data_IF_551463907812
#
_entry.id   IF_551463907812
#
_cell.length_a   1.000
_cell.length_b   1.000
_cell.length_c   1.000
_cell.angle_alpha   90.00
_cell.angle_beta   90.00
_cell.angle_gamma   90.00
#
_symmetry.space_group_name_H-M   'P 1'
#
loop_
_entity.id
_entity.type
_entity.pdbx_description
1 polymer ?
#
# COMPACT_ATOMS: atom_id res chain seq x y z
N UNK A 1 -19.44 -9.40 12.84
CA UNK A 1 -18.77 -9.29 11.79
C UNK A 1 -17.76 -8.32 11.07
N UNK A 2 -16.53 -8.19 11.42
CA UNK A 2 -15.17 -6.93 10.68
C UNK A 2 -15.38 -6.81 9.21
N UNK A 3 -16.38 -5.89 8.73
CA UNK A 3 -16.24 -5.35 7.41
C UNK A 3 -14.94 -5.01 7.51
N UNK A 4 -14.31 -5.09 5.80
CA UNK A 4 -13.00 -5.09 5.72
C UNK A 4 -13.28 -3.49 5.78
N UNK A 5 -12.37 -2.66 6.54
CA UNK A 5 -11.81 -1.32 6.95
C UNK A 5 -11.37 -1.58 5.43
N UNK A 6 -11.66 -0.08 4.40
CA UNK A 6 -10.94 0.33 3.30
C UNK A 6 -9.68 0.50 3.07
N UNK A 7 -8.65 -0.10 4.08
CA UNK A 7 -7.20 0.26 3.42
C UNK A 7 -7.09 -0.61 2.21
N UNK A 8 -6.36 -0.15 1.69
CA UNK A 8 -6.04 -0.31 -0.01
C UNK A 8 -4.23 -1.28 0.77
N UNK A 9 -4.17 -1.36 1.93
CA UNK A 9 -3.03 -1.68 1.96
C UNK A 9 -3.52 -3.38 3.25
N UNK A 10 -2.92 -4.77 3.06
CA UNK A 10 -2.80 -5.72 3.83
C UNK A 10 -2.37 -5.40 5.55
N UNK A 11 -3.05 -5.56 6.38
CA UNK A 11 -2.50 -6.18 7.87
C UNK A 11 -1.31 -7.57 8.08
N UNK A 12 -1.29 -7.47 9.07
CA UNK A 12 -0.34 -9.16 9.23
C UNK A 12 -1.00 -10.11 9.35
N UNK A 13 -2.23 -10.40 9.50
CA UNK A 13 -2.99 -11.22 9.38
C UNK A 13 -3.75 -12.06 8.29
N UNK A 14 -3.59 -10.61 7.76
CA UNK A 14 -3.91 -11.33 5.62
C UNK A 14 -2.85 -11.59 5.31
N UNK A 15 -1.31 -10.92 5.53
CA UNK A 15 0.03 -11.41 5.15
C UNK A 15 0.10 -12.32 4.97
N UNK A 16 -0.11 -13.60 6.60
CA UNK A 16 0.28 -14.78 6.80
C UNK A 16 -0.84 -15.43 6.02
N UNK A 17 -2.17 -14.94 5.94
CA UNK A 17 -3.20 -15.84 5.15
C UNK A 17 -2.76 -16.37 3.69
N UNK A 18 -2.40 -15.04 3.08
CA UNK A 18 -1.58 -14.53 1.79
C UNK A 18 -0.56 -15.70 1.72
N UNK A 19 0.67 -15.54 2.75
CA UNK A 19 1.51 -16.42 3.01
C UNK A 19 1.22 -18.26 2.50
N UNK A 20 0.48 -18.55 3.59
CA UNK A 20 -0.04 -19.70 3.47
C UNK A 20 -0.68 -20.33 2.58
N UNK A 21 -1.77 -19.45 1.84
CA UNK A 21 -2.10 -19.94 0.55
C UNK A 21 -1.21 -20.17 -0.87
N UNK A 22 -0.23 -19.20 -0.83
CA UNK A 22 1.41 -18.89 -1.57
C UNK A 22 1.82 -20.14 -1.50
N UNK A 23 2.44 -20.99 -0.57
CA UNK A 23 2.83 -22.05 -0.71
C UNK A 23 2.48 -22.87 -1.02
N UNK A 24 0.75 -23.28 -0.77
CA UNK A 24 0.65 -24.30 -1.33
C UNK A 24 0.31 -24.31 -2.89
N UNK A 25 0.78 -23.38 -3.41
CA UNK A 25 0.82 -23.21 -5.32
C UNK A 25 -0.53 -22.33 -5.91
N UNK A 26 -1.43 -22.01 -4.75
CA UNK A 26 -2.34 -21.15 -5.18
C UNK A 26 -2.19 -19.89 -6.59
N UNK A 27 -3.24 -19.94 -7.18
CA UNK A 27 -3.36 -18.37 -8.09
C UNK A 27 -3.44 -17.43 -7.52
N UNK A 28 -3.01 -15.90 -8.23
CA UNK A 28 -3.31 -15.46 -7.18
C UNK A 28 -4.61 -14.34 -7.39
N UNK A 29 -5.39 -15.13 -8.49
CA UNK A 29 -6.66 -14.37 -8.23
C UNK A 29 -7.69 -15.83 -6.73
N UNK A 30 -7.38 -17.06 -6.57
CA UNK A 30 -7.74 -17.83 -5.49
C UNK A 30 -7.48 -17.40 -4.42
N UNK A 31 -5.89 -16.65 -4.43
CA UNK A 31 -5.66 -16.04 -3.24
C UNK A 31 -6.26 -15.01 -2.70
N UNK A 32 -6.97 -13.92 -3.56
CA UNK A 32 -7.44 -12.82 -3.28
C UNK A 32 -8.79 -13.01 -3.09
N UNK A 33 -9.19 -13.91 -3.68
CA UNK A 33 -10.84 -14.43 -3.45
C UNK A 33 -11.09 -14.60 -1.62
N UNK A 34 -10.16 -15.95 -1.57
CA UNK A 34 -9.77 -16.19 0.37
C UNK A 34 -9.42 -15.27 1.23
N UNK A 35 -8.67 -14.33 0.58
CA UNK A 35 -8.52 -13.27 1.46
C UNK A 35 -9.28 -11.51 1.73
N UNK A 36 -10.32 -12.09 0.56
CA UNK A 36 -11.56 -11.10 0.56
C UNK A 36 -10.90 -9.57 0.05
N UNK A 37 -10.14 -9.53 -0.90
CA UNK A 37 -9.25 -8.95 -1.35
C UNK A 37 -9.41 -8.69 -3.20
N UNK A 38 -9.58 -7.64 -3.99
CA UNK A 38 -8.51 -7.69 -5.08
C UNK A 38 -7.45 -8.19 -5.19
N UNK A 39 -7.64 -8.84 -6.39
CA UNK A 39 -6.18 -9.62 -7.06
C UNK A 39 -5.26 -8.43 -7.37
N UNK A 40 -5.24 -7.48 -7.99
CA UNK A 40 -4.51 -6.71 -7.88
C UNK A 40 -3.81 -6.26 -6.40
N UNK A 41 -4.50 -6.41 -5.67
CA UNK A 41 -3.86 -5.66 -4.12
C UNK A 41 -2.95 -6.85 -3.77
N UNK A 42 -3.27 -8.41 -3.82
CA UNK A 42 -2.24 -9.56 -3.72
C UNK A 42 -1.24 -9.15 -5.32
N UNK A 43 -1.06 -9.13 -6.15
CA UNK A 43 -0.03 -8.91 -7.23
C UNK A 43 0.46 -7.73 -6.22
N UNK A 44 0.32 -6.37 -6.21
CA UNK A 44 0.87 -5.47 -6.09
C UNK A 44 1.73 -5.62 -4.23
N UNK A 45 1.20 -6.44 -3.43
CA UNK A 45 1.51 -6.97 -2.07
C UNK A 45 2.97 -7.51 -2.19
N UNK A 46 2.99 -9.08 -3.30
CA UNK A 46 4.01 -9.72 -3.61
C UNK A 46 4.81 -8.75 -4.45
N UNK A 47 4.58 -8.48 -5.25
CA UNK A 47 5.27 -7.14 -5.98
C UNK A 47 6.09 -6.08 -5.29
N UNK A 48 5.69 -5.26 -4.49
CA UNK A 48 6.15 -3.89 -3.32
C UNK A 48 7.29 -4.81 -2.08
N UNK A 49 6.42 -5.78 -1.78
CA UNK A 49 7.50 -6.82 -0.10
C UNK A 49 7.81 -7.83 -0.23
N UNK A 50 7.60 -8.58 -1.21
CA UNK A 50 8.64 -9.80 -1.53
C UNK A 50 10.17 -9.78 -1.21
N UNK A 51 11.19 -9.87 -0.89
CA UNK A 51 12.37 -10.75 -0.59
C UNK A 51 12.97 -11.29 -1.02
N UNK A 52 14.16 -10.96 -1.95
CA UNK A 52 14.36 -12.02 -2.72
C UNK A 52 13.35 -13.14 -3.38
N UNK A 53 13.67 -14.73 -4.01
CA UNK A 53 12.58 -15.45 -3.94
C UNK A 53 11.37 -15.63 -3.10
N UNK A 54 11.82 -14.93 -1.79
CA UNK A 54 10.17 -15.93 -1.16
C UNK A 54 9.97 -14.85 -0.28
N UNK A 55 8.66 -14.90 -0.19
CA UNK A 55 7.79 -14.01 0.80
C UNK A 55 7.69 -14.51 1.73
N UNK A 56 7.48 -13.17 3.00
CA UNK A 56 7.74 -13.34 4.25
C UNK A 56 6.88 -12.39 4.59
N UNK A 57 5.97 -12.85 5.66
CA UNK A 57 4.62 -11.39 6.32
C UNK A 57 5.59 -10.66 7.20
N UNK A 58 6.28 -11.08 8.44
CA UNK A 58 6.93 -10.03 8.72
C UNK A 58 7.54 -9.11 8.37
N UNK A 59 8.67 -9.76 7.17
CA UNK A 59 9.63 -8.43 6.55
C UNK A 59 8.37 -7.57 5.77
N UNK A 60 7.67 -8.23 4.85
CA UNK A 60 6.57 -7.14 4.42
C UNK A 60 6.02 -6.58 4.97
N UNK A 61 5.38 -6.52 6.18
CA UNK A 61 5.21 -5.70 7.13
C UNK A 61 5.92 -4.50 7.34
N UNK A 62 7.20 -5.18 8.14
CA UNK A 62 8.34 -4.12 8.57
C UNK A 62 8.49 -2.89 7.56
N UNK A 63 8.55 -3.45 6.00
CA UNK A 63 8.81 -3.16 4.60
C UNK A 63 7.77 -1.83 4.64
N UNK A 64 6.50 -2.40 4.85
CA UNK A 64 5.47 -1.59 4.80
C UNK A 64 5.34 -0.10 5.76
N UNK A 65 5.56 -0.43 7.18
CA UNK A 65 5.79 0.39 8.02
C UNK A 65 6.69 0.97 7.50
N UNK A 66 7.97 0.66 7.36
CA UNK A 66 8.72 1.96 7.46
C UNK A 66 8.39 2.98 6.05
N UNK A 67 8.09 2.20 4.78
CA UNK A 67 7.55 2.92 3.55
C UNK A 67 6.52 4.20 4.41
N UNK A 68 5.62 3.89 5.66
CA UNK A 68 4.90 4.38 5.65
C UNK A 68 5.42 5.90 7.09
N UNK A 69 6.31 5.43 7.57
CA UNK A 69 7.13 6.63 8.59
C UNK A 69 7.68 7.10 7.99
N UNK A 70 8.77 6.82 6.18
CA UNK A 70 9.37 7.53 5.54
C UNK A 70 8.51 8.89 4.97
N UNK A 71 7.25 8.14 4.45
CA UNK A 71 6.20 9.39 3.50
C UNK A 71 5.79 9.90 4.59
N UNK A 72 5.63 10.04 5.89
CA UNK A 72 4.92 11.15 7.18
C UNK A 72 6.13 12.26 7.31
N UNK A 73 6.93 11.40 6.93
CA UNK A 73 8.16 12.54 7.60
C UNK A 73 8.80 13.12 6.12
N UNK A 74 8.12 13.16 5.10
CA UNK A 74 7.80 14.09 3.78
C UNK A 74 7.59 15.52 4.19
N UNK A 75 8.19 16.53 4.26
CA UNK A 75 7.63 18.15 4.15
C UNK A 75 6.05 18.06 3.88
N UNK A 76 5.17 18.74 4.24
CA UNK A 76 4.10 18.97 3.79
C UNK A 76 4.57 20.44 2.88
N UNK A 77 3.91 20.70 1.95
CA UNK A 77 3.91 22.21 0.76
C UNK A 77 3.32 23.31 2.36
N UNK A 78 4.58 23.99 2.52
CA UNK A 78 4.80 25.10 3.61
C UNK A 78 3.30 25.98 3.53
N UNK A 79 3.49 27.11 4.78
CA UNK A 79 2.28 27.79 3.91
C UNK A 79 2.53 28.72 3.12
N UNK A 80 3.97 29.19 2.97
CA UNK A 80 4.41 30.47 2.10
C UNK A 80 3.95 29.90 0.76
N UNK A 81 4.68 28.38 0.20
CA UNK A 81 4.44 28.28 -1.16
C UNK A 81 2.78 28.01 -1.66
N UNK A 82 2.21 27.51 0.09
CA UNK A 82 0.37 27.78 -1.09
C UNK A 82 -0.05 29.03 -1.00
N UNK A 83 0.85 30.01 -0.40
CA UNK A 83 0.11 31.81 -0.47
C UNK A 83 0.79 31.94 -1.96
N UNK A 84 1.98 31.62 -2.24
CA UNK A 84 2.24 31.73 -3.68
C UNK A 84 1.38 30.99 -4.51
N UNK A 85 1.00 30.18 -4.24
CA UNK A 85 0.35 29.07 -5.45
C UNK A 85 -1.09 29.69 -5.59
N UNK A 86 -1.63 30.20 -4.29
CA UNK A 86 -3.11 31.60 -4.65
C UNK A 86 -2.70 32.37 -5.72
N UNK A 87 -1.85 33.06 -4.96
CA UNK A 87 -1.50 34.28 -5.40
C UNK A 87 -1.31 34.42 -7.36
N UNK A 88 -0.57 33.01 -8.03
CA UNK A 88 -0.45 32.88 -9.05
C UNK A 88 -1.57 32.06 -9.57
N UNK A 89 -2.68 31.50 -9.26
CA UNK A 89 -3.84 31.22 -9.27
C UNK A 89 -4.77 32.16 -9.65
N UNK A 90 -4.51 33.47 -8.89
CA UNK A 90 -5.50 34.79 -9.03
C UNK A 90 -4.79 35.42 -10.34
N UNK A 91 -3.64 35.19 -11.17
CA UNK A 91 -3.30 36.11 -11.94
C UNK A 91 -3.94 35.10 -13.13
N UNK A 92 -4.71 34.22 -13.20
CA UNK A 92 -5.65 33.33 -14.45
C UNK A 92 -4.34 32.50 -15.16
N UNK A 93 -3.41 32.66 -14.89
CA UNK A 93 -2.55 32.19 -16.22
C UNK A 93 -2.66 31.18 -16.57
N UNK A 94 -3.84 30.54 -16.63
CA UNK A 94 -4.48 29.11 -17.58
C UNK A 94 -3.64 29.92 -19.13
N UNK A 95 -3.27 28.68 -20.11
CA UNK A 95 -3.61 28.73 -21.27
C UNK A 95 -4.76 28.18 -21.94
#
# INVERSE_FOLDING_TARGET
MELPMSSSRLDLSERYRLHALYETGMSMRAIADAVARAPSTISRELRRNRHAAKYRPDHAQRISEHRRAQASRRPRIDAERIGQIEVLLREDVSP
#
